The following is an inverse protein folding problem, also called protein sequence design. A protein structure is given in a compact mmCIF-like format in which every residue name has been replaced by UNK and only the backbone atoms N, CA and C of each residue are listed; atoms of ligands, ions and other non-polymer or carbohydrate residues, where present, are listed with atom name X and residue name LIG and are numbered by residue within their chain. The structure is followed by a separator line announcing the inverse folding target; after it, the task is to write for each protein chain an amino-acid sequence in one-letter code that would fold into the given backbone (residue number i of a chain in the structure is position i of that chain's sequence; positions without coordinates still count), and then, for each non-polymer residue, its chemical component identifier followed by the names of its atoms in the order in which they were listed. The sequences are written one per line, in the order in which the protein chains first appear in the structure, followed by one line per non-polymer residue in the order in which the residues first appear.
data_IF_280924390375
#
_entry.id   IF_280924390375
#
_cell.length_a   1.000
_cell.length_b   1.000
_cell.length_c   1.000
_cell.angle_alpha   90.00
_cell.angle_beta   90.00
_cell.angle_gamma   90.00
#
_symmetry.space_group_name_H-M   'P 1'
#
loop_
_entity.id
_entity.type
_entity.pdbx_description
1 polymer ?
#
# COMPACT_ATOMS: atom_id res chain seq x y z
N UNK A 1 2.28 36.17 -51.80
CA UNK A 1 2.00 35.51 -50.70
C UNK A 1 2.10 37.16 -49.79
N UNK A 2 1.25 37.23 -49.68
CA UNK A 2 1.53 38.77 -49.09
C UNK A 2 0.63 38.76 -47.29
N UNK A 3 1.55 38.32 -46.16
CA UNK A 3 1.23 37.99 -45.22
C UNK A 3 1.21 39.49 -44.48
N UNK A 4 0.01 39.54 -43.48
CA UNK A 4 -0.70 40.76 -42.94
C UNK A 4 0.24 40.68 -41.64
N UNK A 5 0.80 41.57 -41.21
CA UNK A 5 1.75 41.67 -39.77
C UNK A 5 1.14 41.55 -38.22
N UNK A 6 -0.29 41.70 -38.49
CA UNK A 6 -1.48 41.68 -37.26
C UNK A 6 -1.66 40.16 -37.06
N UNK A 7 -1.28 39.27 -37.75
CA UNK A 7 -1.61 37.45 -37.78
C UNK A 7 -0.72 36.94 -36.65
N UNK A 8 0.76 37.12 -37.31
CA UNK A 8 1.81 36.42 -36.30
C UNK A 8 1.58 37.43 -35.07
N UNK A 9 2.10 38.11 -34.93
CA UNK A 9 1.03 38.55 -33.47
C UNK A 9 0.00 38.58 -32.53
N UNK A 10 -0.35 37.94 -33.73
CA UNK A 10 -2.15 37.16 -32.51
C UNK A 10 -1.04 35.84 -32.00
N UNK A 11 -0.94 35.20 -33.33
CA UNK A 11 -0.30 34.00 -32.96
C UNK A 11 0.66 33.82 -32.02
N UNK A 12 1.79 34.50 -31.73
CA UNK A 12 2.67 34.84 -30.78
C UNK A 12 1.97 35.39 -29.20
N UNK A 13 1.20 36.09 -29.39
CA UNK A 13 -0.09 36.38 -28.10
C UNK A 13 -0.46 34.90 -27.62
N UNK A 14 -1.20 34.04 -28.50
CA UNK A 14 -1.85 32.52 -28.12
C UNK A 14 -1.07 31.67 -27.52
N UNK A 15 0.59 31.96 -28.58
CA UNK A 15 1.45 31.01 -27.91
C UNK A 15 1.89 31.10 -26.66
N UNK A 16 1.94 32.56 -26.33
CA UNK A 16 2.55 32.64 -24.53
C UNK A 16 1.51 32.65 -23.75
N UNK A 17 0.14 32.69 -23.87
CA UNK A 17 -0.97 32.87 -22.99
C UNK A 17 -1.39 31.58 -23.16
N UNK A 18 -1.30 30.58 -23.85
CA UNK A 18 -1.64 28.82 -24.22
C UNK A 18 -0.98 28.27 -22.93
N UNK A 19 0.10 28.45 -22.66
CA UNK A 19 0.85 27.49 -21.44
C UNK A 19 0.67 28.41 -19.92
N UNK A 20 -0.14 29.71 -19.62
CA UNK A 20 -0.79 29.86 -18.74
C UNK A 20 -2.01 29.11 -18.06
N UNK A 21 -2.66 28.81 -18.79
CA UNK A 21 -4.17 27.72 -18.51
C UNK A 21 -3.41 26.04 -18.13
N UNK A 22 -2.35 25.53 -18.60
CA UNK A 22 -2.52 24.03 -18.31
C UNK A 22 -1.83 24.15 -17.13
N UNK A 23 -2.57 23.88 -15.76
CA UNK A 23 -1.71 23.24 -14.82
C UNK A 23 -0.49 22.37 -15.07
N UNK A 24 0.86 23.03 -15.03
CA UNK A 24 1.40 21.65 -15.45
C UNK A 24 1.69 20.68 -14.09
N UNK A 25 1.17 19.47 -14.12
CA UNK A 25 1.50 18.59 -13.66
C UNK A 25 3.24 18.04 -13.75
N UNK A 26 3.53 18.82 -12.88
CA UNK A 26 5.42 17.86 -13.31
C UNK A 26 5.07 17.06 -11.93
N UNK A 27 5.31 15.86 -11.98
CA UNK A 27 5.45 14.77 -11.24
C UNK A 27 6.70 15.53 -10.63
N UNK A 28 6.50 15.83 -9.32
CA UNK A 28 7.55 16.07 -8.37
C UNK A 28 8.33 15.39 -8.06
N UNK A 29 9.13 14.19 -8.52
CA UNK A 29 10.33 13.64 -8.33
C UNK A 29 11.30 14.10 -7.65
N UNK A 30 10.96 14.96 -6.47
CA UNK A 30 11.66 14.97 -5.47
C UNK A 30 12.89 13.82 -5.33
N UNK A 31 13.83 13.74 -6.62
CA UNK A 31 14.99 13.08 -6.71
C UNK A 31 15.99 14.09 -5.85
N UNK A 32 15.08 14.36 -4.04
CA UNK A 32 16.36 14.02 -3.15
C UNK A 32 16.69 12.86 -3.38
N UNK A 33 18.09 12.74 -3.48
CA UNK A 33 18.87 11.19 -2.77
C UNK A 33 18.89 11.23 -1.45
N UNK A 34 17.22 11.58 -0.76
CA UNK A 34 17.68 11.01 0.57
C UNK A 34 18.45 9.74 1.19
N UNK A 35 19.34 10.09 1.69
CA UNK A 35 20.18 9.47 1.69
C UNK A 35 20.21 7.69 2.20
N UNK A 36 19.23 7.61 2.37
CA UNK A 36 18.46 6.12 3.25
C UNK A 36 17.22 5.30 2.69
N UNK A 37 16.92 6.24 1.69
CA UNK A 37 15.46 5.18 0.68
C UNK A 37 15.82 4.28 -0.26
N UNK A 38 17.17 4.18 -0.85
CA UNK A 38 17.60 3.62 -1.90
C UNK A 38 18.49 2.00 -1.51
N UNK A 39 18.32 2.12 -0.01
CA UNK A 39 18.54 0.65 0.70
C UNK A 39 17.70 -0.18 0.73
N UNK A 40 17.78 -1.45 0.06
CA UNK A 40 16.81 -2.47 0.64
C UNK A 40 17.12 -2.86 1.94
N UNK A 41 15.72 -2.82 2.70
CA UNK A 41 15.62 -3.60 4.25
C UNK A 41 15.12 -4.81 3.78
N UNK A 42 15.48 -6.15 4.89
CA UNK A 42 15.04 -7.06 5.32
C UNK A 42 13.81 -6.75 6.89
N UNK A 43 12.61 -7.32 6.78
CA UNK A 43 11.64 -7.12 7.79
C UNK A 43 11.01 -8.66 8.24
N UNK A 44 11.75 -9.23 9.40
CA UNK A 44 11.23 -10.73 9.23
C UNK A 44 11.93 -11.46 8.56
N UNK A 45 11.25 -12.70 8.36
CA UNK A 45 11.34 -12.84 6.69
C UNK A 45 11.20 -12.45 5.57
N UNK A 46 10.74 -11.41 5.24
CA UNK A 46 10.79 -10.47 4.13
C UNK A 46 11.59 -9.66 4.21
N UNK A 47 12.65 -9.98 3.03
CA UNK A 47 13.51 -9.27 2.37
C UNK A 47 13.55 -8.44 1.35
N UNK A 48 14.44 -7.75 0.51
CA UNK A 48 14.42 -6.75 -0.37
C UNK A 48 13.32 -5.74 -0.40
N UNK A 49 12.87 -5.58 0.70
CA UNK A 49 11.40 -4.15 1.12
C UNK A 49 11.83 -3.42 0.24
N UNK A 50 11.20 -2.73 -0.35
CA UNK A 50 11.32 -1.14 -1.40
C UNK A 50 9.70 -0.64 -1.84
N UNK A 51 10.10 0.57 -2.34
CA UNK A 51 8.78 1.11 -2.36
C UNK A 51 7.47 0.27 -2.86
N UNK A 52 6.34 0.43 -2.78
CA UNK A 52 5.89 1.62 -2.46
C UNK A 52 5.77 1.26 -0.47
N UNK A 53 6.62 0.22 0.04
CA UNK A 53 7.11 -0.23 1.73
C UNK A 53 7.97 0.17 2.06
N UNK A 54 7.81 0.82 3.14
CA UNK A 54 9.19 0.76 4.10
C UNK A 54 8.68 0.68 5.15
N UNK A 55 9.90 0.47 5.88
CA UNK A 55 10.16 -0.02 7.78
C UNK A 55 10.22 0.86 8.38
N UNK A 56 9.23 0.95 9.97
CA UNK A 56 9.33 1.93 10.76
C UNK A 56 10.57 1.73 11.39
N UNK A 57 10.76 2.64 12.18
CA UNK A 57 12.14 2.97 13.05
C UNK A 57 13.21 2.74 12.16
N UNK A 58 13.65 2.10 11.00
CA UNK A 58 14.82 2.34 10.29
C UNK A 58 14.69 3.40 8.65
N UNK A 59 13.46 3.46 8.26
CA UNK A 59 13.41 4.12 7.21
C UNK A 59 12.48 5.49 7.19
N UNK A 60 13.79 6.72 7.02
CA UNK A 60 12.37 7.85 6.72
C UNK A 60 11.10 7.72 6.65
N UNK A 61 9.75 8.30 6.80
CA UNK A 61 8.28 7.71 6.20
C UNK A 61 8.07 8.65 5.01
N UNK A 62 8.97 9.21 4.18
CA UNK A 62 9.35 9.69 3.21
C UNK A 62 9.76 9.12 1.94
N UNK A 63 10.19 7.58 2.81
CA UNK A 63 11.32 6.80 1.38
C UNK A 63 10.21 5.45 1.20
N UNK A 64 8.70 5.96 1.54
CA UNK A 64 8.09 5.15 0.99
C UNK A 64 6.22 5.60 1.19
N UNK A 65 5.19 4.97 0.58
CA UNK A 65 3.97 5.30 0.58
C UNK A 65 3.39 6.04 1.77
N UNK A 66 2.79 6.81 2.16
CA UNK A 66 1.38 6.40 3.23
C UNK A 66 0.50 5.52 2.94
N UNK A 67 0.49 4.90 4.10
CA UNK A 67 -0.19 3.51 4.66
C UNK A 67 0.32 2.38 3.98
N UNK A 68 1.56 2.22 3.49
CA UNK A 68 2.31 0.92 3.19
C UNK A 68 3.85 1.30 4.31
N UNK A 69 3.51 1.18 5.47
CA UNK A 69 4.37 1.13 7.00
C UNK A 69 4.07 -0.23 7.03
N UNK A 70 5.54 -0.61 7.38
CA UNK A 70 5.62 -1.94 7.95
C UNK A 70 6.25 -2.34 9.11
N UNK A 71 5.26 -2.67 10.43
CA UNK A 71 6.08 -2.96 12.02
C UNK A 71 6.44 -4.03 12.16
N UNK A 72 6.89 -4.39 13.09
CA UNK A 72 7.07 -5.75 14.28
C UNK A 72 8.16 -6.55 13.19
N UNK A 73 9.52 -6.21 12.81
CA UNK A 73 10.05 -6.70 12.13
C UNK A 73 11.45 -7.66 13.06
N UNK A 74 10.93 -7.76 14.06
CA UNK A 74 11.91 -8.93 14.69
C UNK A 74 11.07 -10.15 15.11
N UNK A 75 9.51 -10.08 14.56
CA UNK A 75 9.15 -11.37 14.57
C UNK A 75 8.94 -12.05 12.78
N UNK A 76 8.98 -13.32 12.96
CA UNK A 76 8.56 -14.09 11.78
C UNK A 76 7.84 -13.31 10.17
N UNK A 77 7.09 -12.00 10.78
CA UNK A 77 5.86 -11.81 9.63
C UNK A 77 5.44 -10.85 10.22
N UNK A 78 5.96 -9.61 9.47
CA UNK A 78 5.68 -8.01 9.45
C UNK A 78 4.47 -7.86 9.15
N UNK A 79 3.82 -6.97 9.84
CA UNK A 79 2.41 -6.06 9.87
C UNK A 79 2.41 -5.23 8.94
N UNK A 80 1.59 -5.18 8.17
CA UNK A 80 1.09 -3.88 7.61
C UNK A 80 -0.51 -3.57 8.01
N UNK A 81 -0.82 -2.01 8.56
CA UNK A 81 -1.87 -1.61 8.97
C UNK A 81 -2.77 -0.76 7.86
N UNK A 82 -4.11 -1.31 7.71
CA UNK A 82 -4.47 -0.66 6.50
C UNK A 82 -5.75 -0.32 7.14
N UNK A 83 -5.84 0.81 8.34
CA UNK A 83 -7.33 0.79 8.93
C UNK A 83 -8.60 0.48 8.32
N UNK A 84 -9.31 -0.32 8.88
CA UNK A 84 -9.25 -0.72 10.21
C UNK A 84 -8.75 -1.99 10.67
N UNK A 85 -8.16 -2.67 9.26
CA UNK A 85 -7.36 -3.96 9.69
C UNK A 85 -5.61 -3.82 9.58
N UNK A 86 -5.36 -4.96 10.36
CA UNK A 86 -3.83 -5.52 10.61
C UNK A 86 -3.43 -6.81 9.79
N UNK A 87 -2.69 -6.53 9.01
CA UNK A 87 -2.05 -7.64 8.17
C UNK A 87 -0.89 -8.34 8.31
N UNK A 88 -0.82 -9.47 8.79
CA UNK A 88 0.76 -10.04 8.61
C UNK A 88 1.02 -10.26 7.01
N UNK A 89 2.33 -9.88 6.17
CA UNK A 89 2.69 -10.22 5.26
C UNK A 89 3.23 -11.68 5.19
N UNK A 90 2.62 -12.24 4.59
CA UNK A 90 3.19 -13.98 4.55
C UNK A 90 4.43 -14.15 3.41
N UNK A 91 4.40 -13.35 2.35
CA UNK A 91 5.12 -13.28 0.81
C UNK A 91 4.97 -12.00 0.48
N UNK A 92 5.63 -11.67 -0.22
CA UNK A 92 6.19 -9.96 -0.93
C UNK A 92 7.26 -10.45 -2.22
N UNK A 93 6.53 -10.66 -3.22
CA UNK A 93 7.32 -10.90 -4.57
C UNK A 93 7.63 -9.89 -5.57
N UNK A 94 8.09 -9.12 -6.09
CA UNK A 94 8.68 -8.12 -6.79
C UNK A 94 8.68 -8.26 -8.51
N UNK A 95 9.01 -9.38 -8.66
CA UNK A 95 8.84 -10.04 -9.72
C UNK A 95 7.53 -10.02 -10.24
N UNK A 96 6.55 -10.90 -9.72
CA UNK A 96 5.27 -11.71 -9.62
C UNK A 96 4.35 -9.98 -9.38
N UNK A 97 4.69 -9.28 -8.47
CA UNK A 97 3.92 -7.99 -7.97
C UNK A 97 2.70 -8.84 -7.23
N UNK A 98 3.12 -9.62 -6.52
CA UNK A 98 2.18 -10.36 -5.57
C UNK A 98 2.65 -9.99 -4.19
N UNK A 99 1.49 -9.54 -3.34
CA UNK A 99 1.63 -9.60 -2.03
C UNK A 99 0.37 -10.51 -0.93
N UNK A 100 1.01 -11.03 -0.50
CA UNK A 100 0.25 -12.31 0.11
C UNK A 100 0.37 -12.01 1.76
N UNK A 101 -1.01 -11.70 2.10
CA UNK A 101 -0.65 -11.55 3.44
C UNK A 101 -2.73 -12.24 4.44
N UNK A 102 -1.98 -12.21 6.02
CA UNK A 102 -3.31 -12.58 6.62
C UNK A 102 -3.76 -11.64 7.41
N UNK A 103 -4.78 -11.89 7.81
CA UNK A 103 -5.84 -10.88 8.63
C UNK A 103 -5.32 -10.89 10.46
N UNK A 104 -5.10 -10.37 10.91
CA UNK A 104 -4.71 -10.49 12.21
C UNK A 104 -6.03 -10.66 13.38
N UNK A 105 -7.01 -10.17 12.86
CA UNK A 105 -8.77 -10.30 13.24
C UNK A 105 -8.77 -11.56 13.01
N UNK A 106 -8.26 -12.86 12.13
CA UNK A 106 -8.77 -14.03 11.51
C UNK A 106 -7.94 -15.29 12.12
N UNK A 107 -6.54 -14.52 12.74
CA UNK A 107 -5.59 -15.35 13.52
C UNK A 107 -6.33 -15.95 14.55
N UNK A 108 -6.68 -14.64 15.14
CA UNK A 108 -7.40 -15.38 16.71
C UNK A 108 -8.87 -15.95 16.48
N UNK A 109 -9.77 -15.50 15.91
CA UNK A 109 -11.46 -15.59 15.19
C UNK A 109 -11.67 -16.08 13.82
N UNK A 110 -11.41 -17.15 13.90
CA UNK A 110 -11.48 -17.53 12.35
C UNK A 110 -13.21 -17.42 11.71
N UNK A 111 -14.08 -16.91 12.27
CA UNK A 111 -15.36 -16.11 12.47
C UNK A 111 -15.89 -14.55 12.52
N UNK A 112 -15.18 -13.68 12.34
CA UNK A 112 -14.89 -12.08 12.78
C UNK A 112 -16.76 -11.94 12.60
N UNK A 113 -17.41 -11.71 13.51
CA UNK A 113 -18.06 -11.48 13.74
C UNK A 113 -19.06 -9.82 12.66
N UNK A 114 -17.97 -9.49 12.12
CA UNK A 114 -17.85 -7.89 11.72
C UNK A 114 -17.29 -8.05 10.77
N UNK A 115 -17.65 -7.70 9.26
CA UNK A 115 -17.25 -7.77 8.30
C UNK A 115 -16.83 -6.04 8.21
N UNK A 116 -16.17 -5.49 8.23
CA UNK A 116 -16.39 -4.08 8.43
C UNK A 116 -16.62 -3.28 7.24
N UNK A 117 -17.10 -3.85 6.21
CA UNK A 117 -17.54 -3.24 4.80
C UNK A 117 -18.28 -3.05 4.51
N UNK A 118 -19.47 -4.07 4.51
CA UNK A 118 -20.86 -3.88 4.27
C UNK A 118 -21.51 -4.86 5.33
N UNK A 119 -22.28 -4.18 6.24
CA UNK A 119 -23.68 -4.98 6.32
C UNK A 119 -24.73 -4.41 6.75
N UNK A 120 -25.36 -3.73 6.45
CA UNK A 120 -26.66 -3.03 6.43
C UNK A 120 -27.63 -4.31 7.44
N UNK A 121 -28.23 -3.82 8.72
CA UNK A 121 -28.70 -5.31 8.91
C UNK A 121 -29.85 -6.06 8.33
N UNK A 122 -29.51 -6.92 7.79
CA UNK A 122 -30.78 -8.33 7.51
C UNK A 122 -30.66 -8.76 8.79
N UNK A 123 -32.01 -9.09 8.62
CA UNK A 123 -32.06 -10.41 10.17
C UNK A 123 -32.40 -11.53 9.41
N UNK A 124 -30.91 -11.95 9.56
CA UNK A 124 -31.27 -13.70 8.97
C UNK A 124 -32.16 -14.38 10.32
N UNK A 125 -32.90 -14.40 10.09
CA UNK A 125 -33.77 -15.56 10.60
C UNK A 125 -32.89 -16.89 11.04
N UNK A 126 -32.82 -17.48 12.31
CA UNK A 126 -31.99 -18.32 12.82
C UNK A 126 -33.19 -19.86 12.11
N UNK A 127 -31.75 -20.61 11.03
CA UNK A 127 -32.15 -21.41 10.34
C UNK A 127 -31.34 -21.99 9.26
N UNK A 128 -30.45 -22.60 9.49
CA UNK A 128 -29.27 -23.63 8.56
C UNK A 128 -27.96 -21.65 7.99
N UNK A 129 -27.56 -22.15 9.15
CA UNK A 129 -25.85 -21.81 8.91
C UNK A 129 -24.65 -22.74 9.03
N UNK A 130 -25.17 -23.90 8.39
CA UNK A 130 -23.94 -25.29 7.37
C UNK A 130 -23.42 -24.92 5.97
N UNK A 131 -22.55 -23.52 6.45
CA UNK A 131 -21.77 -23.71 5.49
C UNK A 131 -20.55 -24.34 5.59
N UNK A 132 -20.01 -24.72 4.46
CA UNK A 132 -19.05 -25.52 4.58
C UNK A 132 -17.72 -25.07 4.70
N UNK A 133 -16.80 -25.40 5.78
CA UNK A 133 -15.91 -23.97 6.01
C UNK A 133 -14.48 -24.89 5.22
N UNK A 134 -14.20 -24.44 4.14
CA UNK A 134 -12.79 -24.91 3.32
C UNK A 134 -11.77 -24.59 4.62
N UNK A 135 -11.78 -25.64 5.22
CA UNK A 135 -10.21 -25.67 6.55
C UNK A 135 -8.99 -25.10 5.47
N UNK A 136 -9.30 -23.75 5.38
CA UNK A 136 -7.72 -23.56 4.92
C UNK A 136 -6.77 -23.79 6.66
N UNK A 137 -5.40 -24.36 6.14
CA UNK A 137 -4.66 -24.22 7.48
C UNK A 137 -4.18 -23.51 8.23
N UNK A 138 -4.64 -22.61 9.06
CA UNK A 138 -3.96 -22.11 10.21
C UNK A 138 -2.32 -21.64 10.05
N UNK A 139 -1.71 -20.48 9.30
CA UNK A 139 -0.41 -20.29 9.39
C UNK A 139 0.32 -20.42 10.84
N UNK A 140 1.28 -21.66 10.45
CA UNK A 140 1.87 -21.61 12.20
C UNK A 140 2.62 -20.60 12.08
N UNK A 141 2.39 -19.75 12.97
CA UNK A 141 3.49 -18.49 13.55
C UNK A 141 4.60 -19.66 14.60
N UNK A 142 5.89 -19.52 14.22
CA UNK A 142 6.65 -19.74 15.25
C UNK A 142 6.60 -18.65 16.54
N UNK A 143 6.33 -19.56 17.81
CA UNK A 143 6.15 -18.76 18.87
C UNK A 143 7.85 -19.10 19.37
N UNK A 144 8.38 -17.14 19.25
CA UNK A 144 9.66 -16.65 20.12
C UNK A 144 8.92 -16.93 22.00
N UNK A 145 10.01 -18.12 22.30
CA UNK A 145 9.93 -18.19 23.61
C UNK A 145 10.76 -17.03 24.05
N UNK A 146 10.36 -16.62 25.25
CA UNK A 146 11.37 -15.54 25.86
C UNK A 146 12.63 -16.05 26.40
N UNK A 147 13.75 -16.20 26.35
CA UNK A 147 14.72 -16.34 27.10
C UNK A 147 14.36 -15.32 28.48
#
# INVERSE_FOLDING_TARGET
MEWKPKQELFLFLVATLLPLNFPSFYCKSNQHILPNCSRSFQCGGIGNIRYPFWVDGVQPEECGHSGFQLFNCEGAFPVLDIQPLRYHILELNFSTRTLKVAREDLLKNACPQVLPILMTRTSLSSSAASAFVRTGRKPTFPISSPA
#
